data_IF_921626035901
#
_entry.id   IF_921626035901
#
_cell.length_a   1.000
_cell.length_b   1.000
_cell.length_c   1.000
_cell.angle_alpha   90.00
_cell.angle_beta   90.00
_cell.angle_gamma   90.00
#
_symmetry.space_group_name_H-M   'P 1'
#
loop_
_entity.id
_entity.type
_entity.pdbx_description
1 polymer ?
#
# COMPACT_ATOMS: atom_id res chain seq x y z
N UNK A 1 -19.21 -17.15 -6.97
CA UNK A 1 -19.68 -16.43 -6.02
C UNK A 1 -19.15 -16.32 -4.79
N UNK A 2 -17.69 -15.74 -4.41
CA UNK A 2 -16.70 -16.54 -3.34
C UNK A 2 -16.71 -14.66 -2.65
N UNK A 3 -17.58 -14.19 -2.33
CA UNK A 3 -17.85 -13.05 -1.69
C UNK A 3 -17.88 -12.75 -0.29
N UNK A 4 -18.74 -14.30 0.70
CA UNK A 4 -19.72 -14.13 1.85
C UNK A 4 -18.23 -14.72 3.03
N UNK A 5 -17.26 -15.33 2.97
CA UNK A 5 -16.45 -16.24 3.60
C UNK A 5 -15.29 -14.74 4.63
N UNK A 6 -15.23 -13.86 3.62
CA UNK A 6 -15.11 -12.18 4.63
C UNK A 6 -15.62 -11.38 5.69
N UNK A 7 -16.76 -11.79 5.16
CA UNK A 7 -18.07 -11.31 6.11
C UNK A 7 -18.07 -11.32 7.85
N UNK A 8 -17.79 -12.77 8.13
CA UNK A 8 -17.96 -13.75 9.02
C UNK A 8 -17.03 -13.02 10.48
N UNK A 9 -15.93 -12.42 10.16
CA UNK A 9 -14.89 -11.65 11.14
C UNK A 9 -14.59 -10.45 11.07
N UNK A 10 -16.57 -9.83 11.33
CA UNK A 10 -16.86 -8.75 11.39
C UNK A 10 -16.95 -7.82 12.67
N UNK A 11 -17.41 -8.86 13.48
CA UNK A 11 -17.68 -8.13 15.22
C UNK A 11 -16.22 -7.70 15.88
N UNK A 12 -15.34 -8.14 15.51
CA UNK A 12 -13.96 -8.00 15.94
C UNK A 12 -13.24 -7.00 15.50
N UNK A 13 -13.71 -7.28 13.71
CA UNK A 13 -13.17 -6.19 12.91
C UNK A 13 -13.74 -4.48 13.35
N UNK A 14 -14.97 -4.40 14.39
CA UNK A 14 -15.81 -3.05 13.98
C UNK A 14 -14.60 -2.01 14.82
N UNK A 15 -13.86 -2.68 15.78
CA UNK A 15 -12.91 -1.60 16.58
C UNK A 15 -11.53 -1.37 15.42
N UNK A 16 -11.42 -2.25 14.83
CA UNK A 16 -9.88 -1.92 13.57
C UNK A 16 -10.75 -1.07 12.21
N UNK A 17 -11.84 -1.23 11.90
CA UNK A 17 -12.50 -1.18 10.82
C UNK A 17 -12.81 0.53 11.17
N UNK A 18 -12.80 0.94 12.41
CA UNK A 18 -13.07 2.07 12.94
C UNK A 18 -11.85 3.12 12.54
N UNK A 19 -10.72 2.34 12.82
CA UNK A 19 -9.41 2.92 12.94
C UNK A 19 -9.17 2.81 11.24
N UNK A 20 -9.55 1.73 10.08
CA UNK A 20 -9.19 1.93 8.74
C UNK A 20 -10.09 3.20 8.14
N UNK A 21 -11.30 3.02 8.82
CA UNK A 21 -11.94 4.55 8.02
C UNK A 21 -11.63 5.48 8.73
N UNK A 22 -10.59 6.06 8.80
CA UNK A 22 -10.26 7.24 8.89
C UNK A 22 -8.80 7.44 7.51
N UNK A 23 -8.72 6.67 6.79
CA UNK A 23 -8.25 6.11 6.01
C UNK A 23 -8.97 5.95 4.95
N UNK A 24 -10.54 6.21 4.56
CA UNK A 24 -10.80 6.15 3.24
C UNK A 24 -10.69 7.34 2.43
N UNK A 25 -10.68 6.93 0.88
CA UNK A 25 -9.87 8.18 0.83
C UNK A 25 -10.82 9.30 0.19
N UNK A 26 -12.51 9.08 0.55
CA UNK A 26 -13.36 9.81 -0.08
C UNK A 26 -13.57 11.67 0.96
N UNK A 27 -12.98 11.37 1.99
CA UNK A 27 -12.72 12.63 2.38
C UNK A 27 -12.13 13.11 3.89
N UNK A 28 -10.96 13.22 3.16
CA UNK A 28 -9.71 14.00 3.75
C UNK A 28 -9.55 15.28 3.34
N UNK A 29 -9.97 16.40 4.14
CA UNK A 29 -10.49 17.50 4.18
C UNK A 29 -8.58 18.01 4.17
N UNK A 30 -7.61 18.31 2.90
CA UNK A 30 -6.67 18.31 2.76
C UNK A 30 -5.82 19.72 3.64
N UNK A 31 -5.07 19.21 4.41
CA UNK A 31 -3.71 19.97 5.03
C UNK A 31 -2.70 19.04 4.38
N UNK A 32 -2.63 18.62 3.31
CA UNK A 32 -1.61 17.61 2.62
C UNK A 32 -0.34 18.12 3.22
N UNK A 33 0.18 17.46 4.57
CA UNK A 33 1.22 17.72 4.99
C UNK A 33 2.03 16.12 5.05
N UNK A 34 3.50 16.43 4.97
CA UNK A 34 4.59 15.25 4.89
C UNK A 34 3.91 14.30 6.35
N UNK A 35 3.10 14.07 7.17
CA UNK A 35 2.79 13.12 8.01
C UNK A 35 1.80 12.38 7.31
N UNK A 36 0.47 13.40 6.51
CA UNK A 36 -0.37 12.59 6.10
C UNK A 36 0.26 11.59 4.82
N UNK A 37 0.95 12.18 3.53
CA UNK A 37 1.62 11.68 2.35
C UNK A 37 2.81 9.95 2.99
N UNK A 38 3.57 10.28 4.25
CA UNK A 38 3.74 9.27 4.83
C UNK A 38 2.70 7.86 5.38
N UNK A 39 1.79 8.55 5.84
CA UNK A 39 0.67 7.15 6.13
C UNK A 39 -0.23 7.01 5.08
N UNK A 40 -0.30 7.78 3.82
CA UNK A 40 -0.94 6.92 2.77
C UNK A 40 0.24 5.98 2.19
N UNK A 41 1.75 6.49 2.03
CA UNK A 41 2.50 5.01 1.66
C UNK A 41 2.17 4.13 2.63
N UNK A 42 2.39 4.15 3.77
CA UNK A 42 2.31 2.78 4.17
C UNK A 42 0.87 2.20 4.42
N UNK A 43 -0.16 3.27 4.19
CA UNK A 43 -1.43 2.11 3.83
C UNK A 43 -1.71 1.33 3.18
N UNK A 44 -1.10 2.65 1.40
CA UNK A 44 -1.18 1.61 0.39
C UNK A 44 0.36 0.49 0.29
N UNK A 45 1.20 -0.08 0.72
CA UNK A 45 2.20 -0.34 1.03
C UNK A 45 1.48 -1.54 2.20
N UNK A 46 1.12 -1.83 2.75
CA UNK A 46 -0.30 -2.37 3.78
C UNK A 46 -0.48 -3.10 3.18
N UNK A 47 -1.44 -2.93 1.87
CA UNK A 47 -2.24 -3.67 1.54
C UNK A 47 -1.84 -4.37 0.72
N UNK A 48 -0.75 -3.56 -0.16
CA UNK A 48 -0.22 -4.51 -1.45
C UNK A 48 1.02 -5.96 -0.94
N UNK A 49 1.46 -5.40 0.64
CA UNK A 49 2.06 -6.62 1.36
C UNK A 49 0.67 -7.64 2.08
N UNK A 50 -0.32 -7.14 2.60
CA UNK A 50 -1.62 -7.87 2.52
C UNK A 50 -1.80 -9.02 1.18
N UNK A 51 -1.90 -8.51 0.40
CA UNK A 51 -1.91 -8.99 -1.10
C UNK A 51 -1.41 -9.94 -1.14
N UNK A 52 -0.14 -10.10 -1.12
CA UNK A 52 1.13 -10.96 -1.37
C UNK A 52 0.68 -12.18 -0.83
N UNK A 53 0.75 -11.69 0.90
CA UNK A 53 0.49 -12.91 1.86
C UNK A 53 -0.66 -13.72 1.56
N UNK A 54 -1.73 -13.30 1.34
CA UNK A 54 -2.78 -14.12 1.15
C UNK A 54 -2.63 -14.71 -0.14
N UNK A 55 -2.30 -14.35 -1.20
CA UNK A 55 -2.12 -15.33 -2.47
C UNK A 55 -0.59 -16.35 -1.93
N UNK A 56 0.18 -16.00 -1.31
CA UNK A 56 1.25 -17.15 -0.40
C UNK A 56 0.30 -18.24 0.15
N UNK A 57 0.03 -17.53 0.92
CA UNK A 57 -0.67 -18.42 2.16
C UNK A 57 -2.21 -19.53 1.54
N UNK A 58 -3.05 -18.37 0.85
CA UNK A 58 -4.20 -19.10 0.53
C UNK A 58 -4.45 -19.88 -0.53
N UNK A 59 -3.93 -19.14 -1.49
CA UNK A 59 -4.38 -19.70 -2.88
C UNK A 59 -2.98 -20.84 -3.31
N UNK A 60 -3.52 -22.13 -3.66
CA UNK A 60 -2.83 -23.43 -4.56
C UNK A 60 -2.47 -22.89 -5.93
N UNK A 61 -1.10 -23.24 -5.55
CA UNK A 61 -0.32 -23.22 -7.23
C UNK A 61 0.49 -22.22 -7.00
N UNK A 62 0.48 -21.32 -6.24
CA UNK A 62 1.04 -19.96 -6.11
C UNK A 62 2.88 -19.92 -5.93
N UNK A 63 3.40 -19.55 -6.87
CA UNK A 63 4.74 -19.24 -6.24
C UNK A 63 5.23 -19.13 -5.48
N UNK A 64 5.05 -19.31 -4.16
CA UNK A 64 5.80 -18.79 -2.55
C UNK A 64 6.76 -17.59 -2.63
N UNK A 65 7.77 -18.54 -3.34
CA UNK A 65 9.67 -17.75 -3.67
C UNK A 65 9.07 -16.40 -3.90
N UNK A 66 8.42 -16.43 -5.26
CA UNK A 66 8.02 -15.01 -5.85
C UNK A 66 7.69 -13.89 -4.95
N UNK A 67 5.82 -14.70 -4.03
CA UNK A 67 5.48 -13.63 -3.57
C UNK A 67 5.87 -13.45 -2.80
N UNK A 68 6.95 -14.09 -1.74
CA UNK A 68 8.32 -13.69 -0.66
C UNK A 68 8.72 -12.32 -1.20
N UNK A 69 9.47 -12.84 -2.43
CA UNK A 69 10.39 -11.43 -3.18
C UNK A 69 9.14 -10.26 -3.27
N UNK A 70 8.10 -10.45 -3.76
CA UNK A 70 7.17 -9.56 -3.82
C UNK A 70 6.86 -8.57 -2.57
N UNK A 71 6.88 -9.17 -1.74
CA UNK A 71 6.65 -8.97 -0.03
C UNK A 71 7.20 -7.94 0.20
N UNK A 72 8.81 -8.55 -0.19
CA UNK A 72 10.47 -7.38 0.31
C UNK A 72 10.69 -6.45 -0.65
N UNK A 73 9.68 -6.68 -2.20
CA UNK A 73 9.40 -5.08 -2.73
C UNK A 73 9.19 -4.43 -2.28
N UNK A 74 7.92 -5.02 -2.18
CA UNK A 74 6.38 -3.62 -0.88
C UNK A 74 7.13 -3.06 0.07
N UNK A 75 7.94 -3.94 1.01
CA UNK A 75 8.87 -3.24 1.75
C UNK A 75 10.02 -2.25 1.95
N UNK A 76 10.74 -2.72 0.14
CA UNK A 76 11.58 -1.34 -0.21
C UNK A 76 11.27 0.12 -0.87
N UNK A 77 10.04 -0.23 -1.31
CA UNK A 77 9.04 0.36 -1.74
C UNK A 77 9.02 1.39 -0.64
N UNK A 78 7.75 0.96 0.31
CA UNK A 78 7.51 1.80 1.59
C UNK A 78 8.86 2.48 2.06
N UNK A 79 9.71 1.79 2.32
CA UNK A 79 11.17 2.63 3.23
C UNK A 79 11.34 3.54 1.95
N UNK A 80 12.19 3.70 0.64
CA UNK A 80 12.42 4.28 -0.43
C UNK A 80 11.59 5.69 -0.05
N UNK A 81 10.04 5.96 -0.25
CA UNK A 81 9.58 6.66 -0.40
C UNK A 81 9.19 7.32 1.00
N UNK A 82 8.80 7.01 1.89
CA UNK A 82 8.94 7.39 3.26
C UNK A 82 10.56 8.06 3.85
N UNK A 83 11.14 7.26 3.43
CA UNK A 83 12.38 8.35 3.35
C UNK A 83 12.25 9.40 2.72
N UNK A 84 12.22 9.56 0.88
CA UNK A 84 12.24 9.94 0.45
C UNK A 84 11.61 11.98 0.57
N UNK A 85 10.11 11.66 1.61
CA UNK A 85 9.34 12.52 2.05
C UNK A 85 10.18 13.07 3.55
N UNK A 86 11.12 12.36 3.48
CA UNK A 86 12.02 12.85 5.06
C UNK A 86 12.92 13.74 4.35
N UNK A 87 13.15 14.16 3.29
CA UNK A 87 14.30 14.56 2.62
C UNK A 87 13.98 15.45 1.48
N UNK A 88 12.41 16.23 1.66
CA UNK A 88 11.91 16.82 0.83
C UNK A 88 13.05 18.46 -0.10
N UNK A 89 13.19 18.29 -0.97
CA UNK A 89 14.40 19.13 -1.81
C UNK A 89 13.99 20.69 -1.45
N UNK A 90 15.19 21.84 -1.07
CA UNK A 90 14.44 23.02 -0.51
C UNK A 90 14.42 23.66 -2.03
N UNK A 91 14.02 24.73 -2.06
CA UNK A 91 13.78 25.49 -3.44
C UNK A 91 12.75 24.91 -4.87
N UNK A 92 12.66 23.85 -4.99
CA UNK A 92 11.71 23.19 -6.04
C UNK A 92 10.31 22.19 -5.09
N UNK A 93 9.58 22.28 -3.90
CA UNK A 93 8.45 22.00 -3.72
C UNK A 93 7.86 21.49 -4.25
N UNK A 94 7.35 22.07 -4.90
CA UNK A 94 5.98 21.37 -5.77
C UNK A 94 6.00 20.32 -7.41
N UNK A 95 7.61 20.75 -7.85
CA UNK A 95 7.84 20.11 -8.68
C UNK A 95 8.52 18.29 -7.74
N UNK A 96 9.27 18.68 -6.87
CA UNK A 96 9.57 17.41 -5.49
C UNK A 96 7.96 16.52 -5.67
N UNK A 97 6.97 16.98 -5.51
CA UNK A 97 5.78 16.59 -4.90
C UNK A 97 4.88 15.78 -6.45
N UNK A 98 5.29 16.51 -7.36
CA UNK A 98 4.44 15.74 -8.49
C UNK A 98 5.48 14.92 -9.00
N UNK A 99 6.70 14.36 -9.01
CA UNK A 99 7.58 13.75 -9.84
C UNK A 99 7.28 12.43 -8.75
N UNK A 100 7.17 12.96 -7.14
CA UNK A 100 7.10 11.65 -6.42
C UNK A 100 6.00 11.27 -6.60
N UNK A 101 5.03 11.56 -6.35
CA UNK A 101 3.48 11.31 -6.70
C UNK A 101 3.81 10.32 -8.52
N UNK A 102 4.42 10.71 -9.07
CA UNK A 102 4.54 10.08 -10.56
C UNK A 102 5.36 8.90 -10.10
N UNK A 103 6.22 8.60 -9.05
CA UNK A 103 7.60 7.53 -9.09
C UNK A 103 6.85 6.67 -8.55
N UNK A 104 5.94 7.13 -7.29
CA UNK A 104 5.25 6.20 -6.45
C UNK A 104 4.22 5.50 -7.02
N UNK A 105 3.19 6.47 -7.28
CA UNK A 105 1.93 5.43 -8.71
C UNK A 105 2.76 4.55 -10.08
N UNK A 106 4.11 4.94 -10.45
CA UNK A 106 4.77 3.85 -11.16
C UNK A 106 5.26 2.89 -10.51
N UNK A 107 6.02 2.85 -9.70
CA UNK A 107 5.82 1.80 -8.40
C UNK A 107 4.83 0.68 -8.03
N UNK A 108 4.16 1.36 -7.47
CA UNK A 108 2.77 0.65 -7.47
C UNK A 108 2.10 -0.17 -8.21
N UNK A 109 1.79 0.63 -9.76
CA UNK A 109 1.61 -0.28 -10.82
C UNK A 109 2.65 -1.76 -11.07
N UNK A 110 3.42 -1.74 -11.02
CA UNK A 110 4.84 -2.41 -11.45
C UNK A 110 4.45 -4.19 -10.10
N UNK A 111 4.25 -3.27 -9.03
CA UNK A 111 3.77 -4.23 -7.80
C UNK A 111 3.03 -4.82 -8.21
N UNK A 112 1.43 -4.51 -8.29
CA UNK A 112 0.11 -4.55 -8.87
C UNK A 112 0.24 -5.26 -10.01
N UNK A 113 1.06 -5.21 -10.81
CA UNK A 113 1.34 -6.19 -12.32
C UNK A 113 1.91 -7.43 -11.87
N UNK A 114 2.89 -7.14 -11.26
CA UNK A 114 3.65 -8.41 -10.79
C UNK A 114 2.87 -9.54 -10.10
N UNK A 115 1.80 -9.00 -8.76
CA UNK A 115 1.13 -9.71 -7.94
C UNK A 115 0.21 -10.11 -8.40
N UNK A 116 -0.72 -9.67 -10.29
CA UNK A 116 -1.29 -10.13 -11.06
C UNK A 116 -0.64 -11.36 -12.24
N UNK A 117 0.81 -11.41 -11.56
CA UNK A 117 1.37 -12.79 -12.59
C UNK A 117 2.02 -13.95 -11.59
N UNK A 118 1.58 -13.86 -10.36
CA UNK A 118 1.68 -14.53 -9.44
C UNK A 118 0.79 -15.97 -9.51
N UNK A 119 -0.42 -16.06 -10.57
CA UNK A 119 -1.54 -16.77 -10.54
C UNK A 119 -1.63 -16.83 -11.94
#
# INVERSE_FOLDING_TARGET
MFFPILFARIKESAYLYRKYFYYSPLNVKIMASRRELKKNVNYIAGELFTECLINSMFIPGTDKVKADELMAEVLKMQDEFVTRISHTEPGNVKGFYKKFRADFNAKVNEIIEAIGKLN
#
